data_IF_419096875296
#
_entry.id   IF_419096875296
#
_cell.length_a   1.000
_cell.length_b   1.000
_cell.length_c   1.000
_cell.angle_alpha   90.00
_cell.angle_beta   90.00
_cell.angle_gamma   90.00
#
_symmetry.space_group_name_H-M   'P 1'
#
loop_
_entity.id
_entity.type
_entity.pdbx_description
1 polymer ?
#
# COMPACT_ATOMS: atom_id res chain seq x y z
N UNK A 1 26.94 -11.93 2.37
CA UNK A 1 25.78 -11.75 1.38
C UNK A 1 25.28 -10.60 2.01
N UNK A 2 24.85 -10.01 1.24
CA UNK A 2 24.52 -8.63 1.26
C UNK A 2 22.55 -8.82 1.35
N UNK A 3 22.19 -8.85 2.73
CA UNK A 3 20.91 -9.13 2.92
C UNK A 3 19.90 -8.19 2.64
N UNK A 4 20.03 -6.87 2.24
CA UNK A 4 19.42 -6.13 1.44
C UNK A 4 19.00 -6.40 0.44
N UNK A 5 19.54 -6.89 -0.42
CA UNK A 5 18.88 -7.88 -1.60
C UNK A 5 17.62 -8.10 -1.60
N UNK A 6 17.30 -8.85 -0.64
CA UNK A 6 16.29 -9.80 0.07
C UNK A 6 15.36 -8.57 0.06
N UNK A 7 15.48 -7.38 1.35
CA UNK A 7 14.54 -6.48 1.02
C UNK A 7 13.80 -5.81 -0.33
N UNK A 8 15.06 -5.32 -0.98
CA UNK A 8 14.64 -4.97 -2.67
C UNK A 8 13.76 -6.12 -3.37
N UNK A 9 14.23 -7.13 -3.40
CA UNK A 9 13.19 -8.29 -4.28
C UNK A 9 11.75 -8.22 -3.21
N UNK A 10 11.68 -8.35 -2.04
CA UNK A 10 10.30 -8.22 -1.96
C UNK A 10 9.68 -6.82 -2.08
N UNK A 11 10.32 -5.80 -1.89
CA UNK A 11 9.69 -4.58 -2.39
C UNK A 11 8.96 -4.35 -3.84
N UNK A 12 9.94 -5.28 -4.72
CA UNK A 12 9.36 -5.27 -6.11
C UNK A 12 8.25 -5.99 -5.90
N UNK A 13 8.08 -7.34 -5.44
CA UNK A 13 6.92 -8.63 -5.61
C UNK A 13 5.93 -7.52 -4.86
N UNK A 14 6.11 -7.12 -3.68
CA UNK A 14 4.77 -6.62 -3.37
C UNK A 14 4.30 -5.22 -3.61
N UNK A 15 4.80 -4.40 -4.36
CA UNK A 15 4.61 -3.11 -5.66
C UNK A 15 3.94 -3.76 -6.06
N UNK A 16 4.17 -4.72 -6.94
CA UNK A 16 3.92 -5.44 -8.58
C UNK A 16 2.55 -5.98 -7.96
N UNK A 17 2.11 -6.93 -6.64
CA UNK A 17 1.23 -7.36 -6.47
C UNK A 17 0.16 -6.25 -5.85
N UNK A 18 0.26 -5.15 -5.57
CA UNK A 18 -1.07 -4.26 -4.89
C UNK A 18 -1.18 -3.03 -6.53
N UNK A 19 -0.20 -3.35 -7.33
CA UNK A 19 -0.55 -2.61 -8.88
C UNK A 19 -1.82 -3.13 -9.70
N UNK A 20 -1.65 -4.45 -9.86
CA UNK A 20 -3.02 -4.65 -10.18
C UNK A 20 -4.47 -4.49 -9.89
N UNK A 21 -4.65 -4.27 -8.26
CA UNK A 21 -5.38 -4.12 -7.62
C UNK A 21 -6.10 -2.45 -7.88
N UNK A 22 -4.42 -1.61 -7.43
CA UNK A 22 -4.96 -0.39 -7.90
C UNK A 22 -5.54 -0.11 -9.05
N UNK A 23 -5.42 -0.45 -10.17
CA UNK A 23 -5.50 -0.20 -11.54
C UNK A 23 -6.95 -0.49 -12.41
N UNK A 24 -7.36 -1.69 -11.33
CA UNK A 24 -8.45 -2.91 -11.62
C UNK A 24 -9.81 -1.61 -10.82
N UNK A 25 -9.37 -0.94 -9.65
CA UNK A 25 -10.48 0.35 -8.31
C UNK A 25 -10.18 1.23 -9.24
N UNK A 26 -9.23 1.53 -10.18
CA UNK A 26 -9.39 2.94 -10.83
C UNK A 26 -10.59 2.62 -12.17
N UNK A 27 -10.25 1.68 -12.91
CA UNK A 27 -10.68 1.44 -13.96
C UNK A 27 -12.13 0.77 -13.73
N UNK A 28 -12.72 0.45 -12.43
CA UNK A 28 -14.08 0.05 -12.94
C UNK A 28 -15.12 1.01 -12.13
N UNK A 29 -13.70 1.80 -11.08
CA UNK A 29 -14.44 2.52 -10.30
C UNK A 29 -15.53 2.30 -9.23
N UNK A 30 -14.82 0.99 -8.60
CA UNK A 30 -15.51 -0.06 -7.49
C UNK A 30 -14.18 -0.28 -6.53
N UNK A 31 -14.29 -0.18 -5.67
CA UNK A 31 -13.31 -1.05 -4.86
C UNK A 31 -14.40 -1.26 -3.26
N UNK A 32 -15.48 -2.07 -3.75
CA UNK A 32 -16.15 -2.79 -2.95
C UNK A 32 -15.60 -4.17 -2.73
N UNK A 33 -14.64 -4.55 -2.89
CA UNK A 33 -13.89 -5.59 -2.78
C UNK A 33 -12.94 -5.32 -1.97
N UNK A 34 -12.45 -4.42 -0.96
CA UNK A 34 -11.41 -3.76 -0.14
C UNK A 34 -12.10 -3.17 0.93
N UNK A 35 -11.86 -4.10 2.02
CA UNK A 35 -12.40 -3.39 3.61
C UNK A 35 -11.70 -2.16 3.68
N UNK A 36 -12.26 -1.04 4.38
CA UNK A 36 -12.09 0.00 4.49
C UNK A 36 -11.65 -0.35 6.05
N UNK A 37 -11.83 -1.06 7.07
CA UNK A 37 -11.10 -1.46 8.36
C UNK A 37 -9.42 -2.06 8.11
N UNK A 38 -9.89 -2.91 7.04
CA UNK A 38 -8.41 -4.04 6.45
C UNK A 38 -7.27 -2.51 6.06
N UNK A 39 -8.05 -1.73 5.14
CA UNK A 39 -6.77 -1.21 4.15
C UNK A 39 -6.48 0.47 5.98
N UNK A 40 -7.02 0.61 6.56
CA UNK A 40 -6.70 1.48 7.56
C UNK A 40 -5.72 0.54 8.68
N UNK A 41 -6.21 -0.46 8.79
CA UNK A 41 -5.46 -1.48 10.03
C UNK A 41 -3.84 -1.71 9.01
N UNK A 42 -3.83 -1.83 7.93
CA UNK A 42 -2.62 -1.81 6.67
C UNK A 42 -1.55 -0.38 6.78
N UNK A 43 -2.67 0.27 6.66
CA UNK A 43 -1.89 1.89 6.46
C UNK A 43 -1.05 2.28 7.62
N UNK A 44 -1.87 1.72 9.39
CA UNK A 44 -0.91 2.22 10.39
C UNK A 44 -0.59 1.42 10.53
N UNK A 45 -0.45 -0.48 10.01
CA UNK A 45 1.29 -0.85 9.83
C UNK A 45 2.01 -0.62 8.96
N UNK A 46 1.72 -0.20 8.25
CA UNK A 46 2.44 0.67 7.04
C UNK A 46 3.62 1.84 8.24
N UNK A 47 2.52 2.80 8.23
CA UNK A 47 3.48 3.72 9.03
C UNK A 47 4.14 3.01 10.15
N UNK A 48 4.61 2.27 10.97
CA UNK A 48 5.02 1.40 11.97
C UNK A 48 6.14 1.21 11.56
N UNK A 49 6.19 0.54 10.14
CA UNK A 49 6.87 -0.40 9.66
C UNK A 49 8.24 1.21 9.18
N UNK A 50 7.39 2.18 8.71
CA UNK A 50 8.62 3.19 8.36
C UNK A 50 9.38 3.79 9.36
N UNK A 51 8.61 3.52 10.75
CA UNK A 51 9.53 4.17 11.63
C UNK A 51 10.64 3.12 12.38
N UNK A 52 10.05 2.03 11.84
CA UNK A 52 11.16 0.77 11.93
C UNK A 52 12.66 0.87 11.43
N UNK A 53 12.15 1.10 10.18
CA UNK A 53 12.93 1.27 9.20
C UNK A 53 14.03 2.56 9.17
N UNK A 54 13.15 3.23 9.00
CA UNK A 54 14.15 4.87 9.58
C UNK A 54 14.83 4.48 10.65
N UNK A 55 14.45 3.99 12.03
CA UNK A 55 15.27 3.65 13.00
C UNK A 55 16.36 3.00 12.75
N UNK A 56 16.24 1.91 12.00
CA UNK A 56 17.55 0.85 12.07
C UNK A 56 18.41 1.41 10.43
N UNK A 57 18.11 2.28 10.06
CA UNK A 57 18.68 3.03 8.91
C UNK A 57 18.77 1.88 7.80
N UNK A 58 17.60 1.34 7.85
CA UNK A 58 17.19 -0.03 6.47
C UNK A 58 16.38 0.59 5.38
N UNK A 59 17.21 1.23 4.24
CA UNK A 59 16.85 1.84 3.25
C UNK A 59 15.63 0.98 2.28
N UNK A 60 15.93 -0.51 2.62
CA UNK A 60 14.72 -1.49 1.38
C UNK A 60 13.65 -1.31 2.23
N UNK A 61 13.33 -1.46 3.43
CA UNK A 61 12.39 -0.84 4.59
C UNK A 61 11.58 -0.04 3.70
N UNK A 62 12.28 0.91 4.03
CA UNK A 62 11.82 2.29 3.97
C UNK A 62 11.24 2.32 2.54
N UNK A 63 11.90 2.09 1.73
CA UNK A 63 11.29 2.70 -0.02
C UNK A 63 10.01 1.40 -0.40
N UNK A 64 10.22 0.38 0.41
CA UNK A 64 9.32 -0.59 0.20
C UNK A 64 7.76 -0.06 0.93
N UNK A 65 7.81 0.64 2.08
CA UNK A 65 6.77 0.97 3.12
C UNK A 65 6.64 2.12 2.29
N UNK A 66 7.30 3.49 1.90
CA UNK A 66 6.47 4.12 1.17
C UNK A 66 6.10 4.06 -0.02
N UNK A 67 5.98 3.42 -0.84
CA UNK A 67 5.17 2.69 -1.95
C UNK A 67 4.43 2.48 -1.76
N UNK A 68 4.81 1.37 -0.66
CA UNK A 68 3.22 0.67 -0.02
C UNK A 68 1.95 1.63 0.25
N UNK A 69 2.51 2.28 0.94
CA UNK A 69 1.82 3.62 1.53
C UNK A 69 0.77 4.41 0.58
N UNK A 70 1.89 5.01 -0.41
CA UNK A 70 1.42 5.65 -1.36
C UNK A 70 -0.21 4.94 -1.90
N UNK A 71 0.45 3.24 -2.51
CA UNK A 71 -0.23 2.68 -3.17
C UNK A 71 -1.94 2.94 -2.16
N UNK A 72 -1.93 2.18 -1.19
CA UNK A 72 -2.74 2.23 -0.05
C UNK A 72 -3.78 3.26 0.35
N UNK A 73 -2.98 4.26 0.55
CA UNK A 73 -3.65 6.00 0.12
C UNK A 73 -4.58 6.21 -1.23
N UNK A 74 -4.14 5.95 -2.40
CA UNK A 74 -4.47 5.99 -3.64
C UNK A 74 -5.84 4.85 -3.37
N UNK A 75 -5.79 4.09 -2.84
CA UNK A 75 -6.89 2.49 -2.78
C UNK A 75 -8.20 3.41 -1.62
N UNK A 76 -7.21 3.99 -0.83
CA UNK A 76 -8.21 4.54 0.34
C UNK A 76 -9.38 5.81 -0.44
N UNK A 77 -8.66 6.50 -1.40
CA UNK A 77 -9.19 7.73 -1.87
C UNK A 77 -10.20 7.33 -2.59
N UNK A 78 -10.08 6.51 -3.58
CA UNK A 78 -11.06 5.74 -5.20
C UNK A 78 -11.92 5.12 -4.13
N UNK A 79 -11.56 4.04 -2.95
CA UNK A 79 -12.88 3.84 -2.60
C UNK A 79 -13.85 4.57 -1.38
N UNK A 80 -13.72 5.67 -0.86
CA UNK A 80 -14.55 6.61 -0.26
C UNK A 80 -14.87 7.58 -1.57
N UNK A 81 -14.17 8.08 -2.57
CA UNK A 81 -14.54 8.71 -3.67
C UNK A 81 -16.00 7.84 -4.30
N UNK A 82 -15.73 6.99 -5.06
CA UNK A 82 -16.26 6.03 -5.21
C UNK A 82 -17.64 5.22 -4.42
N UNK A 83 -17.30 5.53 -3.45
CA UNK A 83 -18.43 4.71 -2.55
C UNK A 83 -20.09 6.32 -2.34
N UNK A 84 -18.91 7.01 -1.89
CA UNK A 84 -19.87 8.66 -1.98
C UNK A 84 -20.69 8.79 -3.33
N UNK A 85 -20.18 8.43 -4.60
CA UNK A 85 -20.72 8.88 -5.65
C UNK A 85 -21.56 7.54 -5.76
N UNK A 86 -21.85 6.41 -5.52
CA UNK A 86 -22.57 5.27 -5.42
C UNK A 86 -23.58 5.57 -4.84
N UNK A 87 -23.66 6.52 -3.53
CA UNK A 87 -25.06 6.70 -2.79
C UNK A 87 -25.37 8.10 -2.96
N UNK A 88 -25.01 9.00 -4.02
CA UNK A 88 -25.67 9.78 -4.59
C UNK A 88 -26.94 9.30 -5.42
#
# INVERSE_FOLDING_TARGET
>A
MNVDIFGYFAAILTTAAFLPQLIKTLKTKKADDVSLTTLIMFIIGVLSWIIYGYSISSTPILIANLITLILNLLILISKIYFSKNINE
#
